data_IF_513420025610
#
_entry.id   IF_513420025610
#
_cell.length_a   1.000
_cell.length_b   1.000
_cell.length_c   1.000
_cell.angle_alpha   90.00
_cell.angle_beta   90.00
_cell.angle_gamma   90.00
#
_symmetry.space_group_name_H-M   'P 1'
#
loop_
_entity.id
_entity.type
_entity.pdbx_description
1 polymer ?
#
# COMPACT_ATOMS: atom_id res chain seq x y z
N UNK A 1 5.66 4.92 43.69
CA UNK A 1 5.18 4.70 42.85
C UNK A 1 5.87 6.04 42.52
N UNK A 2 6.37 6.11 40.95
CA UNK A 2 6.90 7.27 40.16
C UNK A 2 5.48 7.75 39.62
N UNK A 3 4.43 8.92 39.90
CA UNK A 3 3.51 9.49 39.31
C UNK A 3 4.04 9.97 38.05
N UNK A 4 3.81 10.18 36.65
CA UNK A 4 4.21 10.99 35.25
C UNK A 4 3.04 11.74 34.92
N UNK A 5 2.66 12.28 34.74
CA UNK A 5 1.41 13.66 34.21
C UNK A 5 1.59 13.76 33.25
N UNK A 6 2.26 13.71 32.16
CA UNK A 6 2.89 14.59 30.76
C UNK A 6 3.82 13.11 29.85
N UNK A 7 3.03 12.91 29.10
CA UNK A 7 4.44 12.13 28.35
C UNK A 7 4.16 13.21 27.08
N UNK A 8 5.58 13.21 26.71
CA UNK A 8 5.75 13.99 25.43
C UNK A 8 6.40 12.73 24.60
N UNK A 9 5.63 12.50 23.30
CA UNK A 9 5.82 11.52 22.35
C UNK A 9 6.74 12.20 20.85
N UNK A 10 7.49 11.86 20.17
CA UNK A 10 7.83 12.08 18.92
C UNK A 10 7.19 11.18 17.89
N UNK A 11 7.09 11.99 16.69
CA UNK A 11 6.41 11.91 15.40
C UNK A 11 6.91 10.45 14.97
N UNK A 12 7.91 10.57 14.29
CA UNK A 12 8.70 9.73 13.65
C UNK A 12 9.95 8.87 14.45
N UNK A 13 9.85 7.66 14.01
CA UNK A 13 10.37 6.27 15.25
C UNK A 13 9.67 6.39 16.25
N UNK A 14 8.91 6.58 16.54
CA UNK A 14 8.13 6.62 18.53
C UNK A 14 6.82 6.62 17.68
N UNK A 15 6.08 7.08 17.28
CA UNK A 15 4.53 7.06 16.73
C UNK A 15 4.17 5.97 15.34
N UNK A 16 5.33 6.67 14.25
CA UNK A 16 5.56 6.20 12.79
C UNK A 16 6.33 5.42 12.90
N UNK A 17 6.49 3.62 12.10
CA UNK A 17 7.66 3.37 11.46
C UNK A 17 7.94 3.98 10.41
N UNK A 18 9.33 4.08 9.88
CA UNK A 18 10.36 5.08 8.89
C UNK A 18 9.75 3.51 7.19
N UNK A 19 8.32 2.96 7.68
CA UNK A 19 7.89 1.86 6.64
C UNK A 19 6.85 2.74 6.06
N UNK A 20 6.51 2.86 4.54
CA UNK A 20 5.44 3.28 3.41
C UNK A 20 4.76 2.56 3.01
N UNK A 21 3.88 1.85 3.13
CA UNK A 21 3.04 0.85 2.09
C UNK A 21 1.67 1.52 1.27
N UNK A 22 1.94 0.60 -0.13
CA UNK A 22 0.34 0.79 -0.87
C UNK A 22 -0.72 0.51 -0.44
N UNK A 23 -1.69 0.97 0.06
CA UNK A 23 -2.80 -0.07 0.90
C UNK A 23 -4.27 0.53 0.12
N UNK A 24 -4.67 1.37 0.16
CA UNK A 24 -5.57 1.69 -0.93
C UNK A 24 -5.58 2.94 -1.63
N UNK A 25 -6.24 2.79 -2.71
CA UNK A 25 -6.64 3.95 -4.01
C UNK A 25 -8.23 4.08 -4.65
N UNK A 26 -7.91 5.73 -4.96
CA UNK A 26 -9.32 6.11 -5.78
C UNK A 26 -8.72 6.06 -7.06
N UNK A 27 -9.69 5.25 -8.19
CA UNK A 27 -9.28 5.04 -9.41
C UNK A 27 -10.92 5.37 -10.34
N UNK A 28 -11.18 6.66 -10.67
CA UNK A 28 -12.37 6.91 -11.56
C UNK A 28 -13.25 7.12 -10.90
N UNK A 29 -13.63 7.41 -9.59
CA UNK A 29 -14.33 7.67 -8.38
C UNK A 29 -14.74 6.62 -7.66
N UNK A 30 -14.72 5.17 -7.97
CA UNK A 30 -14.18 4.05 -7.06
C UNK A 30 -13.01 3.65 -6.43
N UNK A 31 -13.54 3.49 -5.01
CA UNK A 31 -12.33 2.89 -3.89
C UNK A 31 -12.12 1.25 -4.14
N UNK A 32 -10.91 1.22 -4.07
CA UNK A 32 -9.71 0.01 -4.45
C UNK A 32 -8.91 -0.08 -2.73
N UNK A 33 -8.78 -1.45 -2.88
CA UNK A 33 -8.32 -2.08 -1.25
C UNK A 33 -8.92 -2.51 -0.30
N UNK A 34 -8.89 -3.94 -0.09
CA UNK A 34 -9.20 -4.11 1.18
C UNK A 34 -8.83 -4.40 2.69
N UNK A 35 -9.47 -4.29 3.73
CA UNK A 35 -8.90 -4.40 5.27
C UNK A 35 -9.08 -2.79 5.74
N UNK A 36 -8.70 -3.24 6.88
CA UNK A 36 -9.29 -2.09 7.83
C UNK A 36 -8.21 -2.02 8.76
N UNK A 37 -8.01 -0.73 8.88
CA UNK A 37 -7.13 0.37 9.41
C UNK A 37 -6.97 -0.19 10.67
N UNK A 38 -6.21 -0.04 11.93
CA UNK A 38 -6.41 0.12 13.29
C UNK A 38 -6.71 1.12 13.93
N UNK A 39 -7.37 1.98 12.95
CA UNK A 39 -7.40 3.61 13.20
C UNK A 39 -9.66 3.53 13.02
N UNK A 40 -9.50 2.75 12.32
CA UNK A 40 -10.68 2.70 11.89
C UNK A 40 -11.84 1.28 12.88
N UNK A 41 -10.71 0.24 12.86
CA UNK A 41 -11.12 -0.70 13.89
C UNK A 41 -11.53 0.51 15.32
N UNK A 42 -10.70 0.85 16.09
CA UNK A 42 -10.82 1.66 17.05
C UNK A 42 -11.94 2.72 17.44
N UNK A 43 -12.15 3.09 15.78
CA UNK A 43 -13.44 4.08 15.56
C UNK A 43 -14.59 3.67 16.03
N UNK A 44 -14.49 2.11 15.26
CA UNK A 44 -16.45 1.29 14.96
C UNK A 44 -15.84 0.74 16.71
N UNK A 45 -15.09 0.09 16.74
CA UNK A 45 -15.15 -0.23 18.63
C UNK A 45 -15.69 0.39 19.59
N UNK A 46 -15.44 2.08 19.68
CA UNK A 46 -15.89 3.50 20.16
C UNK A 46 -17.54 3.65 19.88
N UNK A 47 -17.87 3.04 18.57
CA UNK A 47 -19.05 3.09 18.36
C UNK A 47 -19.82 1.81 18.95
N UNK A 48 -19.49 1.15 19.26
CA UNK A 48 -19.93 -0.16 19.88
C UNK A 48 -20.19 -1.48 18.25
N UNK A 49 -19.61 -1.03 17.13
CA UNK A 49 -19.82 -1.89 16.25
C UNK A 49 -18.75 -2.61 15.92
N UNK A 50 -19.28 -4.36 16.13
CA UNK A 50 -17.90 -5.25 16.19
C UNK A 50 -17.56 -5.54 15.01
N UNK A 51 -16.79 -5.25 14.46
CA UNK A 51 -16.36 -5.22 12.92
C UNK A 51 -15.47 -6.72 13.26
N UNK A 52 -16.38 -7.82 12.58
CA UNK A 52 -15.88 -9.36 12.75
C UNK A 52 -14.48 -9.07 11.15
N UNK A 53 -13.13 -8.95 12.08
CA UNK A 53 -12.08 -8.76 10.72
C UNK A 53 -11.31 -10.41 10.54
N UNK A 54 -12.63 -10.71 9.44
CA UNK A 54 -12.30 -12.35 8.99
C UNK A 54 -11.21 -11.96 7.69
N UNK A 55 -10.86 -11.15 7.24
CA UNK A 55 -9.51 -10.30 6.29
C UNK A 55 -8.63 -10.31 7.02
N UNK A 56 -8.51 -9.86 7.72
CA UNK A 56 -6.86 -8.97 8.41
C UNK A 56 -6.64 -10.53 8.81
N UNK A 57 -6.94 -11.90 8.89
CA UNK A 57 -6.36 -13.09 9.16
C UNK A 57 -5.96 -13.55 7.79
N UNK A 58 -6.34 -13.00 6.52
CA UNK A 58 -5.72 -13.32 5.28
C UNK A 58 -4.09 -12.47 5.08
N UNK A 59 -4.42 -11.26 5.57
CA UNK A 59 -3.67 -10.49 5.41
C UNK A 59 -1.91 -11.14 6.05
N UNK A 60 -2.17 -11.67 7.08
CA UNK A 60 -0.74 -12.41 7.78
C UNK A 60 -0.20 -13.21 7.22
N UNK A 61 -0.63 -14.05 5.84
CA UNK A 61 -0.12 -15.42 5.24
C UNK A 61 0.28 -14.99 3.84
N UNK A 62 -0.05 -13.89 3.29
CA UNK A 62 0.96 -13.65 2.42
C UNK A 62 2.49 -12.60 2.00
N UNK A 63 3.16 -13.52 1.90
CA UNK A 63 4.47 -12.53 1.74
C UNK A 63 3.97 -11.34 1.49
N UNK A 64 4.96 -10.05 2.31
CA UNK A 64 4.41 -9.25 1.71
C UNK A 64 5.59 -8.55 1.51
N UNK A 65 5.90 -8.32 0.01
CA UNK A 65 7.07 -7.42 -0.43
C UNK A 65 7.26 -5.81 0.33
N UNK A 66 7.96 -5.91 1.29
CA UNK A 66 8.17 -4.16 1.71
C UNK A 66 7.49 -3.23 1.07
N UNK A 67 6.37 -2.48 1.30
CA UNK A 67 5.67 -1.43 0.71
C UNK A 67 4.60 -1.72 0.05
N UNK A 68 4.43 -2.97 -0.15
CA UNK A 68 3.01 -3.56 -0.70
C UNK A 68 1.84 -4.13 0.54
N UNK A 69 1.24 -3.39 0.79
CA UNK A 69 0.33 -4.25 1.48
C UNK A 69 -1.23 -3.97 1.01
N UNK A 70 -1.65 -3.87 0.08
CA UNK A 70 -2.74 -4.10 -0.97
C UNK A 70 -3.34 -5.13 -1.37
N UNK A 71 -5.05 -5.36 -0.89
CA UNK A 71 -5.68 -7.09 -1.32
C UNK A 71 -6.86 -6.18 -2.14
N UNK A 72 -7.13 -6.37 -3.21
CA UNK A 72 -8.44 -6.34 -3.72
C UNK A 72 -8.21 -6.74 -4.95
N UNK A 73 -9.70 -8.34 -5.01
CA UNK A 73 -9.41 -9.14 -6.09
C UNK A 73 -10.17 -8.15 -7.52
N UNK A 74 -10.58 -6.94 -7.25
CA UNK A 74 -10.69 -6.45 -8.61
C UNK A 74 -9.54 -5.57 -9.52
N UNK A 75 -8.69 -5.42 -8.33
CA UNK A 75 -7.83 -4.46 -9.50
C UNK A 75 -6.11 -6.02 -9.39
N UNK A 76 -6.17 -6.95 -8.48
CA UNK A 76 -4.92 -7.82 -8.56
C UNK A 76 -5.08 -8.80 -9.56
N UNK A 77 -3.89 -9.35 -9.54
CA UNK A 77 -3.72 -10.43 -10.59
C UNK A 77 -4.15 -9.80 -12.30
N UNK A 78 -3.88 -8.77 -12.15
CA UNK A 78 -4.43 -8.50 -14.08
C UNK A 78 -6.18 -8.22 -13.88
N UNK A 79 -7.44 -8.28 -13.19
CA UNK A 79 -8.15 -7.89 -12.63
C UNK A 79 -8.53 -6.98 -13.38
N UNK A 80 -8.03 -5.45 -13.22
CA UNK A 80 -8.01 -4.22 -13.35
C UNK A 80 -8.57 -3.94 -15.20
N UNK A 81 -8.36 -5.48 -15.81
CA UNK A 81 -8.88 -5.01 -17.06
C UNK A 81 -10.09 -5.65 -17.08
N UNK A 82 -10.93 -5.72 -16.01
CA UNK A 82 -12.22 -6.21 -16.19
C UNK A 82 -13.23 -4.86 -15.60
N UNK A 83 -12.67 -4.34 -14.96
CA UNK A 83 -13.32 -3.45 -14.39
C UNK A 83 -14.03 -2.36 -15.48
N UNK A 84 -15.02 -1.70 -14.69
CA UNK A 84 -16.02 -0.69 -15.47
C UNK A 84 -15.03 0.37 -16.96
N UNK A 85 -13.77 0.97 -15.96
CA UNK A 85 -12.82 1.97 -17.15
C UNK A 85 -11.41 1.26 -16.93
N UNK A 86 -11.47 0.76 -17.53
CA UNK A 86 -9.92 -0.40 -17.22
C UNK A 86 -8.82 0.94 -18.27
N UNK A 87 -9.07 1.32 -18.97
CA UNK A 87 -8.42 2.80 -19.36
C UNK A 87 -7.88 3.67 -18.29
N UNK A 88 -8.63 3.63 -17.09
CA UNK A 88 -8.17 5.12 -16.01
C UNK A 88 -7.45 4.20 -15.38
N UNK A 89 -7.69 2.98 -14.76
CA UNK A 89 -6.76 1.65 -14.36
C UNK A 89 -5.63 2.03 -14.58
N UNK A 90 -4.95 1.63 -16.26
CA UNK A 90 -4.27 1.50 -16.60
C UNK A 90 -3.39 3.05 -16.59
N UNK A 91 -4.04 4.00 -17.14
CA UNK A 91 -2.95 5.28 -16.76
C UNK A 91 -2.71 5.48 -15.48
N UNK A 92 -3.64 5.28 -14.62
CA UNK A 92 -3.37 5.52 -13.05
C UNK A 92 -1.89 4.57 -13.11
N UNK A 93 -1.78 3.43 -13.04
CA UNK A 93 -1.30 2.43 -12.89
C UNK A 93 0.43 2.83 -13.43
N UNK A 94 0.14 3.47 -14.46
CA UNK A 94 1.38 3.84 -15.90
C UNK A 94 1.43 5.17 -15.03
N UNK A 95 0.98 6.04 -14.41
CA UNK A 95 0.86 7.20 -13.90
C UNK A 95 2.42 6.68 -12.51
N UNK A 96 2.14 6.19 -11.82
CA UNK A 96 2.60 5.54 -10.68
C UNK A 96 3.91 5.00 -11.01
N UNK A 97 4.23 4.22 -12.46
CA UNK A 97 4.96 3.88 -12.98
C UNK A 97 5.89 4.79 -13.81
N UNK A 98 5.75 5.74 -13.51
CA UNK A 98 6.72 7.16 -14.75
C UNK A 98 6.57 8.23 -14.00
N UNK A 99 6.12 8.30 -13.42
CA UNK A 99 5.99 9.46 -12.03
C UNK A 99 6.82 9.85 -10.79
N UNK A 100 8.00 9.47 -11.01
CA UNK A 100 8.75 9.40 -9.95
C UNK A 100 9.87 9.36 -10.06
N UNK A 101 11.34 9.58 -9.06
CA UNK A 101 12.43 10.13 -9.25
C UNK A 101 13.62 8.41 -9.13
N UNK A 102 12.61 7.24 -8.96
CA UNK A 102 13.05 5.89 -8.74
C UNK A 102 14.46 5.22 -9.29
N UNK A 103 15.10 5.08 -9.00
CA UNK A 103 16.38 4.16 -9.82
C UNK A 103 16.06 3.20 -9.75
N UNK A 104 15.91 1.92 -10.75
CA UNK A 104 15.77 0.61 -11.13
C UNK A 104 17.21 0.05 -10.61
N UNK A 105 17.61 -0.90 -10.17
CA UNK A 105 19.29 -1.40 -9.98
C UNK A 105 18.71 -2.98 -9.85
N UNK A 106 19.78 -3.33 -10.63
CA UNK A 106 19.59 -5.03 -10.69
C UNK A 106 19.58 -5.39 -12.32
N UNK A 107 19.19 -6.86 -12.71
CA UNK A 107 18.89 -7.45 -14.11
C UNK A 107 17.54 -6.67 -14.34
N UNK A 108 17.17 -6.54 -15.64
CA UNK A 108 16.10 -5.67 -15.90
C UNK A 108 14.84 -7.13 -16.52
N UNK A 109 14.58 -7.74 -15.28
CA UNK A 109 13.68 -8.89 -14.75
C UNK A 109 12.54 -8.61 -13.58
N UNK A 110 11.61 -8.63 -13.94
CA UNK A 110 10.81 -8.22 -12.97
C UNK A 110 11.07 -8.59 -11.55
N UNK A 111 11.57 -10.13 -11.38
CA UNK A 111 12.09 -11.06 -10.20
C UNK A 111 13.52 -10.29 -9.12
N UNK A 112 14.16 -9.75 -10.37
CA UNK A 112 15.32 -9.40 -9.90
C UNK A 112 15.26 -7.95 -9.33
N UNK A 113 14.63 -7.02 -10.50
CA UNK A 113 14.62 -5.81 -10.47
C UNK A 113 14.38 -5.24 -8.85
N UNK A 114 15.06 -3.97 -8.17
CA UNK A 114 15.08 -3.42 -7.16
C UNK A 114 15.06 -1.93 -7.23
N UNK A 115 14.53 -0.95 -6.46
CA UNK A 115 14.09 0.02 -6.85
C UNK A 115 14.78 0.98 -5.47
N UNK A 116 15.67 1.37 -6.07
CA UNK A 116 15.82 3.02 -4.78
C UNK A 116 15.49 4.24 -5.19
N UNK A 117 14.46 4.69 -4.27
CA UNK A 117 14.16 5.75 -4.68
C UNK A 117 14.59 6.89 -2.98
N UNK A 118 15.14 8.32 -3.08
CA UNK A 118 15.19 8.83 -2.07
C UNK A 118 13.96 9.11 -1.39
N UNK A 119 12.66 8.76 -1.21
CA UNK A 119 11.91 8.90 -0.39
C UNK A 119 10.86 7.23 -0.27
N UNK A 120 10.22 7.16 1.08
CA UNK A 120 10.28 5.54 1.18
C UNK A 120 8.43 5.50 0.64
N UNK A 121 8.33 6.72 0.49
CA UNK A 121 6.81 6.79 -0.27
C UNK A 121 6.53 6.91 -1.59
N UNK A 122 7.63 7.27 -2.27
CA UNK A 122 8.35 6.79 -4.33
C UNK A 122 8.01 5.60 -4.40
N UNK A 123 8.68 5.03 -2.96
CA UNK A 123 9.45 3.28 -3.40
C UNK A 123 8.24 2.50 -3.10
N UNK A 124 7.19 3.05 -2.10
CA UNK A 124 5.97 2.09 -1.49
C UNK A 124 4.96 2.28 -3.69
N UNK A 125 4.92 3.57 -4.17
CA UNK A 125 4.51 3.73 -5.36
C UNK A 125 4.90 2.68 -5.96
N UNK A 126 6.34 3.02 -6.62
CA UNK A 126 6.83 2.12 -7.61
C UNK A 126 6.82 0.47 -7.50
N UNK A 127 6.55 -0.16 -6.03
CA UNK A 127 6.23 -1.57 -5.57
C UNK A 127 4.96 -1.70 -6.00
N UNK A 128 4.05 -0.66 -5.48
CA UNK A 128 2.39 -1.27 -6.12
C UNK A 128 2.77 -1.39 -7.61
N UNK A 129 2.82 -0.14 -8.48
CA UNK A 129 3.12 -0.34 -9.98
C UNK A 129 3.78 -1.60 -10.23
N UNK A 130 4.55 -2.10 -10.04
CA UNK A 130 5.14 -3.08 -10.20
C UNK A 130 4.50 -4.40 -10.26
N UNK A 131 3.73 -4.53 -8.99
CA UNK A 131 3.00 -5.73 -8.61
C UNK A 131 1.54 -5.91 -9.18
N UNK A 132 1.35 -4.71 -9.63
CA UNK A 132 -0.26 -4.75 -10.83
C UNK A 132 0.63 -5.22 -12.19
N UNK A 133 1.92 -5.26 -12.54
CA UNK A 133 2.41 -5.37 -14.04
C UNK A 133 2.79 -4.58 -14.82
N UNK A 134 2.90 -3.65 -14.04
CA UNK A 134 3.42 -1.84 -14.30
C UNK A 134 4.83 -1.63 -14.08
N UNK A 135 6.34 -2.42 -14.49
CA UNK A 135 7.54 -2.58 -13.54
C UNK A 135 8.30 -1.33 -14.44
N UNK A 136 8.97 -0.37 -13.74
CA UNK A 136 9.85 0.37 -14.49
C UNK A 136 11.11 -0.06 -15.02
N UNK A 137 12.04 0.01 -15.78
CA UNK A 137 13.08 -0.23 -16.59
C UNK A 137 13.85 0.40 -17.19
N UNK A 138 15.15 0.31 -17.37
CA UNK A 138 16.39 1.57 -18.22
C UNK A 138 16.13 1.54 -19.24
#
# INVERSE_FOLDING_TARGET
MVQIEYIFSDKTGTLTRNLMEFFKCSIGGEMYGTGITEIEKGGAERAGIKIDDEEGKRSAAVVHEKGFNFDDAKLMRGAWRNEPNPEACKEFFRCLAICHTVLPEGEETPEKISYQAASPDEAALVAAAKNFGFFFYR
#
